data_IF_017841565438
#
_entry.id   IF_017841565438
#
_cell.length_a   1.000
_cell.length_b   1.000
_cell.length_c   1.000
_cell.angle_alpha   90.00
_cell.angle_beta   90.00
_cell.angle_gamma   90.00
#
_symmetry.space_group_name_H-M   'P 1'
#
loop_
_entity.id
_entity.type
_entity.pdbx_description
1 polymer ?
#
# COMPACT_ATOMS: atom_id res chain seq x y z
N UNK A 1 -8.28 -11.62 4.84
CA UNK A 1 -8.37 -10.95 3.43
C UNK A 1 -6.88 -9.90 3.59
N UNK A 2 -6.18 -9.29 3.04
CA UNK A 2 -4.90 -8.54 3.92
C UNK A 2 -5.14 -7.81 2.19
N UNK A 3 -5.92 -6.85 2.51
CA UNK A 3 -5.74 -4.80 1.83
C UNK A 3 -4.05 -4.65 1.99
N UNK A 4 -4.31 -4.33 0.42
CA UNK A 4 -2.47 -3.55 1.23
C UNK A 4 -2.71 -2.09 -0.08
N UNK A 5 -2.34 -1.14 0.99
CA UNK A 5 -2.51 0.23 0.43
C UNK A 5 -1.03 0.44 0.14
N UNK A 6 -0.23 1.26 -0.82
CA UNK A 6 0.96 1.72 -1.11
C UNK A 6 0.76 3.26 -1.35
N UNK A 7 1.20 4.65 -0.89
CA UNK A 7 1.38 5.43 -1.42
C UNK A 7 2.80 6.13 -1.71
N UNK A 8 2.75 6.63 -3.38
CA UNK A 8 3.82 6.92 -3.98
C UNK A 8 3.64 8.14 -4.57
N UNK A 9 4.75 9.30 -4.89
CA UNK A 9 4.77 10.15 -5.65
C UNK A 9 4.81 9.58 -7.16
N UNK A 10 3.95 10.76 -7.92
CA UNK A 10 4.35 10.05 -9.87
C UNK A 10 5.72 9.74 -10.45
N UNK A 11 5.82 8.84 -10.77
CA UNK A 11 6.62 8.10 -11.92
C UNK A 11 7.15 7.33 -11.06
N UNK A 12 7.05 7.03 -9.28
CA UNK A 12 7.62 6.34 -8.71
C UNK A 12 7.13 4.85 -9.59
N UNK A 13 8.80 3.73 -9.38
CA UNK A 13 8.60 2.70 -9.87
C UNK A 13 8.33 1.92 -8.69
N UNK A 14 7.70 0.49 -8.83
CA UNK A 14 6.85 -0.27 -7.65
C UNK A 14 7.27 -1.40 -8.50
N UNK A 15 7.84 -2.67 -7.70
CA UNK A 15 7.59 -3.81 -8.24
C UNK A 15 6.26 -5.04 -7.52
N UNK A 16 5.89 -5.55 -8.22
CA UNK A 16 5.18 -6.64 -7.51
C UNK A 16 5.63 -7.67 -7.54
N UNK A 17 5.85 -8.82 -6.83
CA UNK A 17 6.64 -9.83 -6.72
C UNK A 17 5.93 -10.91 -6.23
N UNK A 18 6.00 -12.34 -6.60
CA UNK A 18 4.82 -13.00 -6.15
C UNK A 18 5.95 -14.17 -5.84
N UNK A 19 5.13 -14.25 -4.17
CA UNK A 19 6.15 -15.29 -3.19
C UNK A 19 5.21 -16.70 -3.07
N UNK A 20 3.88 -16.84 -3.79
CA UNK A 20 3.16 -17.72 -3.28
C UNK A 20 3.82 -19.10 -4.25
N UNK A 21 3.44 -19.94 -4.27
CA UNK A 21 3.85 -21.49 -5.24
C UNK A 21 3.05 -21.49 -6.15
N UNK A 22 2.07 -20.67 -6.88
CA UNK A 22 1.20 -20.75 -8.22
C UNK A 22 0.98 -19.40 -8.69
N UNK A 23 1.43 -19.36 -9.75
CA UNK A 23 1.15 -17.95 -10.60
C UNK A 23 -0.08 -17.02 -10.21
N UNK A 24 -0.15 -15.50 -10.42
CA UNK A 24 -0.64 -14.40 -10.30
C UNK A 24 -1.42 -14.38 -11.65
N UNK A 25 -2.60 -13.75 -12.03
CA UNK A 25 -2.69 -12.40 -13.20
C UNK A 25 -3.22 -11.25 -12.82
N UNK A 26 -2.19 -10.45 -12.34
CA UNK A 26 -2.34 -9.27 -11.80
C UNK A 26 -2.79 -8.66 -12.93
N UNK A 27 -3.75 -7.62 -12.60
CA UNK A 27 -4.21 -5.84 -13.58
C UNK A 27 -4.67 -5.15 -12.82
N UNK A 28 -4.72 -3.74 -13.29
CA UNK A 28 -5.14 -2.79 -12.85
C UNK A 28 -6.51 -2.19 -13.38
N UNK A 29 -7.32 -2.09 -12.51
CA UNK A 29 -8.90 -2.36 -12.98
C UNK A 29 -9.56 -0.85 -13.89
N UNK A 30 -8.98 0.31 -13.82
CA UNK A 30 -9.16 1.22 -14.72
C UNK A 30 -8.44 0.91 -15.89
N UNK A 31 -7.47 0.62 -16.58
CA UNK A 31 -6.74 0.28 -17.76
C UNK A 31 -6.18 1.43 -17.97
N UNK A 32 -6.08 2.10 -17.02
CA UNK A 32 -5.65 3.78 -17.62
C UNK A 32 -3.87 4.12 -17.33
N UNK A 33 -3.68 2.85 -16.18
CA UNK A 33 -2.21 2.89 -15.45
C UNK A 33 -1.35 1.97 -16.42
N UNK A 34 -1.61 1.78 -17.59
CA UNK A 34 -0.69 0.53 -18.00
C UNK A 34 0.00 -0.38 -17.97
N UNK A 35 -0.62 -1.17 -16.96
CA UNK A 35 -0.77 -2.57 -16.91
C UNK A 35 -1.88 -3.31 -17.15
N UNK A 36 -1.06 -4.72 -18.58
CA UNK A 36 -2.13 -4.97 -18.84
C UNK A 36 -2.03 -6.39 -18.06
N UNK A 37 -3.33 -7.07 -18.15
CA UNK A 37 -3.14 -8.69 -17.66
C UNK A 37 -2.25 -9.14 -17.71
N UNK A 38 -1.43 -9.80 -17.00
CA UNK A 38 0.04 -10.45 -17.23
C UNK A 38 0.11 -11.73 -16.13
N UNK A 39 0.84 -13.02 -16.71
CA UNK A 39 0.42 -13.86 -16.13
C UNK A 39 2.01 -13.84 -15.25
N UNK A 40 2.49 -14.01 -13.81
CA UNK A 40 3.22 -13.58 -12.54
C UNK A 40 3.55 -14.81 -11.86
N UNK A 41 4.55 -15.91 -12.52
CA UNK A 41 4.78 -16.84 -12.25
C UNK A 41 5.23 -16.75 -10.69
N UNK A 42 5.26 -18.13 -9.91
CA UNK A 42 5.97 -17.94 -8.92
C UNK A 42 7.56 -17.58 -8.59
N UNK A 43 7.93 -16.93 -7.63
CA UNK A 43 8.99 -16.22 -7.56
C UNK A 43 9.62 -15.04 -8.76
N UNK A 44 8.46 -14.70 -9.18
CA UNK A 44 8.61 -13.73 -10.57
C UNK A 44 8.64 -12.29 -9.74
N UNK A 45 8.82 -11.04 -10.71
CA UNK A 45 8.37 -10.22 -10.39
C UNK A 45 7.73 -9.25 -11.51
N UNK A 46 6.98 -7.94 -11.51
CA UNK A 46 6.57 -7.39 -12.68
C UNK A 46 6.67 -5.67 -12.20
N UNK A 47 8.04 -5.08 -12.81
CA UNK A 47 7.71 -3.87 -12.73
C UNK A 47 6.22 -2.66 -13.27
N UNK A 48 5.72 -1.87 -12.22
CA UNK A 48 4.72 -0.90 -12.63
C UNK A 48 5.17 0.82 -11.97
N UNK A 49 5.44 1.66 -13.45
CA UNK A 49 5.03 2.96 -12.75
C UNK A 49 4.22 3.21 -12.55
N UNK A 50 4.43 4.18 -11.64
CA UNK A 50 3.16 5.17 -11.15
C UNK A 50 2.54 6.12 -12.01
N UNK A 51 1.38 6.34 -12.36
CA UNK A 51 1.01 7.68 -13.27
C UNK A 51 1.41 8.44 -13.51
N UNK A 52 1.84 9.82 -13.88
CA UNK A 52 1.83 11.14 -13.23
C UNK A 52 0.61 11.83 -12.80
N UNK A 53 -0.45 11.28 -13.12
CA UNK A 53 -1.65 11.46 -12.55
C UNK A 53 -1.96 11.36 -11.06
N UNK A 54 -2.45 12.42 -10.42
CA UNK A 54 -2.51 11.51 -8.92
C UNK A 54 -3.49 10.99 -8.99
N UNK A 55 -3.71 9.97 -7.98
CA UNK A 55 -5.44 9.11 -7.88
C UNK A 55 -5.09 7.91 -7.31
N UNK A 56 -6.00 7.30 -7.18
CA UNK A 56 -6.39 5.72 -6.64
C UNK A 56 -6.27 4.76 -8.06
N UNK A 57 -5.48 3.62 -7.82
CA UNK A 57 -5.00 2.95 -8.72
C UNK A 57 -5.23 1.45 -8.37
N UNK A 58 -6.55 0.65 -8.26
CA UNK A 58 -6.51 -0.60 -7.72
C UNK A 58 -5.93 -1.60 -8.40
N UNK A 59 -5.34 -2.85 -8.15
CA UNK A 59 -5.02 -3.92 -8.56
C UNK A 59 -5.79 -5.22 -8.10
N UNK A 60 -6.00 -5.86 -8.92
CA UNK A 60 -6.92 -6.95 -8.72
C UNK A 60 -6.09 -8.52 -9.14
N UNK A 61 -6.31 -9.44 -8.65
CA UNK A 61 -5.78 -10.84 -9.14
C UNK A 61 -7.22 -11.79 -9.86
N UNK A 62 -6.50 -12.29 -11.11
CA UNK A 62 -8.05 -13.18 -11.64
C UNK A 62 -7.76 -14.33 -11.03
N UNK A 63 -7.00 -15.28 -10.65
CA UNK A 63 -6.05 -15.98 -9.64
C UNK A 63 -7.26 -16.30 -8.36
N UNK A 64 -7.34 -15.13 -7.86
CA UNK A 64 -7.66 -15.15 -6.19
C UNK A 64 -8.15 -13.61 -6.67
N UNK A 65 -9.20 -13.87 -6.67
CA UNK A 65 -10.15 -12.58 -6.62
C UNK A 65 -10.30 -12.00 -5.60
N UNK A 66 -10.29 -13.05 -4.25
CA UNK A 66 -10.16 -11.97 -2.99
C UNK A 66 -9.01 -11.11 -2.61
N UNK A 67 -7.88 -11.35 -3.33
CA UNK A 67 -6.82 -10.21 -3.33
C UNK A 67 -6.60 -8.84 -4.20
N UNK A 68 -6.80 -8.10 -3.08
CA UNK A 68 -7.00 -6.58 -4.05
C UNK A 68 -5.48 -5.58 -2.86
N UNK A 69 -5.03 -4.84 -4.06
CA UNK A 69 -3.93 -3.83 -3.56
C UNK A 69 -4.42 -2.33 -4.47
N UNK A 70 -4.24 -1.71 -3.78
CA UNK A 70 -4.19 -0.04 -4.08
C UNK A 70 -2.89 0.78 -4.08
N UNK A 71 -2.77 1.41 -5.28
CA UNK A 71 -1.80 2.16 -5.09
C UNK A 71 -2.06 3.39 -5.25
N UNK A 72 -1.39 4.24 -4.26
CA UNK A 72 -2.13 5.96 -4.09
C UNK A 72 -1.08 6.75 -4.64
N UNK A 73 -1.67 7.31 -5.25
CA UNK A 73 -0.52 8.75 -6.17
C UNK A 73 -0.94 9.70 -5.83
N UNK A 74 0.10 10.51 -4.92
CA UNK A 74 -0.31 11.74 -4.53
C UNK A 74 1.47 12.42 -4.75
N UNK A 75 1.30 13.18 -5.09
CA UNK A 75 2.43 14.18 -5.50
C UNK A 75 3.63 14.65 -4.49
N UNK A 76 3.01 14.70 -3.01
CA UNK A 76 3.69 15.13 -1.73
C UNK A 76 4.45 14.49 -1.03
N UNK A 77 3.95 12.94 -1.72
CA UNK A 77 4.74 11.83 -0.72
C UNK A 77 5.94 11.59 -1.12
N UNK A 78 6.23 11.51 -0.13
CA UNK A 78 7.66 11.31 0.75
C UNK A 78 8.55 9.74 0.82
N UNK A 79 7.78 9.40 1.55
CA UNK A 79 7.64 8.06 2.18
C UNK A 79 6.49 7.15 3.05
N UNK A 80 6.42 6.33 2.32
CA UNK A 80 5.17 5.21 3.20
C UNK A 80 5.69 4.09 3.51
N UNK A 81 5.32 3.53 4.62
CA UNK A 81 5.26 2.74 5.35
C UNK A 81 4.00 1.82 5.98
N UNK A 82 4.19 0.69 6.83
CA UNK A 82 3.51 0.05 7.14
C UNK A 82 3.38 0.07 8.79
N UNK A 83 2.56 -0.08 9.60
CA UNK A 83 2.51 -0.44 10.64
C UNK A 83 2.39 -2.01 10.77
N UNK A 84 3.31 -2.09 12.11
CA UNK A 84 3.15 -3.55 12.63
C UNK A 84 2.02 -3.64 13.44
N UNK A 85 2.12 -4.97 13.78
CA UNK A 85 0.45 -5.54 14.50
C UNK A 85 0.39 -4.61 15.77
N UNK A 86 1.21 -4.42 16.50
CA UNK A 86 1.04 -3.09 17.35
C UNK A 86 0.70 -1.85 17.47
N UNK A 87 0.30 -1.67 15.54
CA UNK A 87 0.45 -0.13 14.34
C UNK A 87 1.97 0.49 15.45
N UNK A 88 2.91 0.07 15.62
CA UNK A 88 4.15 1.02 15.21
C UNK A 88 5.10 0.57 13.80
N UNK A 89 5.48 2.01 13.40
CA UNK A 89 6.58 1.83 12.37
C UNK A 89 7.13 2.91 12.72
N UNK A 90 8.44 2.55 11.83
CA UNK A 90 9.94 3.53 12.12
C UNK A 90 10.02 3.77 10.00
N UNK A 91 10.51 5.13 10.10
CA UNK A 91 10.73 5.41 9.27
C UNK A 91 12.07 6.68 9.24
N UNK A 92 12.81 6.58 8.04
CA UNK A 92 14.07 7.56 7.72
C UNK A 92 13.73 8.77 7.08
N UNK A 93 13.72 9.91 7.44
CA UNK A 93 13.65 10.86 6.73
C UNK A 93 14.44 12.07 7.20
N UNK A 94 14.75 13.07 6.49
CA UNK A 94 15.61 14.20 6.62
C UNK A 94 15.33 15.50 7.39
N UNK A 95 15.34 16.06 7.88
CA UNK A 95 14.96 17.23 9.14
C UNK A 95 14.16 17.96 8.40
N UNK A 96 12.87 18.19 8.74
CA UNK A 96 12.31 19.14 8.09
C UNK A 96 10.64 19.10 8.86
N UNK A 97 9.74 19.81 7.88
CA UNK A 97 8.09 20.13 8.27
C UNK A 97 7.92 18.83 7.66
N UNK A 98 7.18 17.70 7.99
CA UNK A 98 6.25 16.59 7.48
C UNK A 98 4.80 16.29 7.87
N UNK A 99 4.14 15.61 6.88
CA UNK A 99 2.63 15.84 7.20
C UNK A 99 2.60 14.13 7.24
N UNK A 100 1.83 13.83 7.82
CA UNK A 100 1.84 11.98 8.39
C UNK A 100 0.36 12.05 8.04
N UNK A 101 0.32 11.07 6.75
CA UNK A 101 -1.50 10.60 6.55
C UNK A 101 -1.75 8.99 6.64
N UNK A 102 -2.48 8.47 7.02
CA UNK A 102 -2.94 7.31 6.75
C UNK A 102 -3.59 7.04 5.71
N UNK A 103 -3.53 5.68 5.04
CA UNK A 103 -4.04 4.99 4.22
C UNK A 103 -4.96 3.85 4.79
N UNK A 104 -6.16 3.34 4.14
CA UNK A 104 -6.72 2.15 4.30
C UNK A 104 -7.57 1.86 3.41
N UNK A 105 -7.56 0.58 2.39
CA UNK A 105 -8.61 0.69 0.77
C UNK A 105 -8.45 1.53 0.20
N UNK A 106 -6.84 2.53 0.00
CA UNK A 106 -7.01 3.28 -1.00
C UNK A 106 -7.14 4.80 -1.12
N UNK A 107 -7.88 4.75 0.41
CA UNK A 107 -9.28 5.93 0.89
C UNK A 107 -8.08 6.69 2.13
N UNK A 108 -7.74 7.88 2.09
CA UNK A 108 -7.08 8.46 3.32
C UNK A 108 -8.01 8.24 4.64
N UNK A 109 -7.29 8.27 5.75
CA UNK A 109 -8.69 7.74 7.14
C UNK A 109 -7.65 8.53 7.87
N UNK A 110 -8.41 8.73 9.04
CA UNK A 110 -8.25 9.69 10.56
C UNK A 110 -7.46 10.94 9.80
N UNK A 111 -7.22 11.76 10.74
CA UNK A 111 -6.34 13.32 10.52
C UNK A 111 -5.30 13.25 10.06
N UNK A 112 -4.68 14.56 9.59
CA UNK A 112 -3.54 14.71 9.01
C UNK A 112 -2.76 15.10 9.90
N UNK A 113 -1.44 14.37 10.66
CA UNK A 113 -0.88 15.18 11.59
C UNK A 113 0.71 15.70 11.29
N UNK A 114 0.68 17.01 11.71
CA UNK A 114 1.83 17.42 11.12
C UNK A 114 2.64 17.11 11.84
N UNK A 115 3.79 16.82 11.40
CA UNK A 115 5.37 16.28 12.40
C UNK A 115 6.57 17.26 11.49
N UNK A 116 7.24 17.39 12.72
CA UNK A 116 8.66 18.13 12.74
C UNK A 116 9.51 17.47 12.98
N UNK A 117 10.82 16.67 12.10
CA UNK A 117 11.83 15.84 12.05
C UNK A 117 12.79 16.49 12.77
N UNK A 118 13.43 16.28 13.50
CA UNK A 118 14.98 17.48 13.97
C UNK A 118 16.20 16.37 13.62
N UNK A 119 17.47 16.86 13.81
CA UNK A 119 18.55 15.87 13.28
C UNK A 119 18.38 14.57 14.38
N UNK A 120 18.18 14.73 15.27
CA UNK A 120 18.39 13.82 16.28
C UNK A 120 17.45 12.56 16.36
N UNK A 121 17.26 11.63 16.41
CA UNK A 121 16.38 10.20 16.52
C UNK A 121 15.35 10.74 17.61
N UNK A 122 13.97 10.86 17.24
CA UNK A 122 12.95 10.90 17.75
C UNK A 122 12.19 9.84 17.82
N UNK A 123 11.58 10.04 18.79
CA UNK A 123 10.10 8.79 19.22
C UNK A 123 8.95 9.74 19.27
N UNK A 124 7.51 9.79 18.33
CA UNK A 124 6.72 10.48 18.68
C UNK A 124 5.67 9.40 18.56
N UNK A 125 5.11 9.49 20.28
CA UNK A 125 3.89 8.79 20.20
C UNK A 125 2.81 10.08 19.58
N UNK A 126 1.99 9.00 18.70
CA UNK A 126 0.67 9.52 18.34
C UNK A 126 -0.61 9.37 19.47
N UNK A 127 -1.13 10.38 19.60
CA UNK A 127 -1.64 10.55 20.99
C UNK A 127 -3.01 10.49 20.52
N UNK A 128 -3.39 10.63 19.10
CA UNK A 128 -4.71 10.44 18.39
C UNK A 128 -4.85 8.99 17.83
N UNK A 129 -5.44 7.98 17.22
CA UNK A 129 -5.46 6.73 16.75
C UNK A 129 -6.23 7.05 15.73
N UNK A 130 -5.00 6.96 14.62
CA UNK A 130 -5.51 7.03 13.49
C UNK A 130 -6.81 5.98 13.33
N UNK A 131 -8.47 6.15 13.24
CA UNK A 131 -9.67 5.45 13.18
C UNK A 131 -9.73 4.86 12.14
N UNK A 132 -8.89 3.91 11.12
CA UNK A 132 -10.11 3.43 10.21
C UNK A 132 -11.41 3.66 10.57
N UNK A 133 -12.37 4.06 9.29
CA UNK A 133 -13.84 4.10 9.31
C UNK A 133 -13.73 2.83 9.85
N UNK A 134 -15.27 2.48 11.14
CA UNK A 134 -16.05 1.30 11.28
C UNK A 134 -16.28 0.80 9.53
N UNK A 135 -15.78 -0.27 9.15
CA UNK A 135 -16.26 -0.87 8.25
C UNK A 135 -18.12 -1.26 9.01
N UNK A 136 -18.90 -0.50 8.24
CA UNK A 136 -20.78 -1.36 8.53
C UNK A 136 -19.82 -2.77 8.06
N UNK A 137 -20.35 -3.83 9.23
CA UNK A 137 -20.11 -4.79 9.65
C UNK A 137 -21.72 -5.35 8.40
N UNK A 138 -21.34 -5.77 6.97
CA UNK A 138 -22.14 -6.87 6.46
C UNK A 138 -21.63 -8.56 7.55
N UNK A 139 -22.77 -8.68 8.32
CA UNK A 139 -23.02 -10.15 8.50
C UNK A 139 -22.90 -11.14 7.49
N UNK A 140 -21.38 -11.65 7.47
CA UNK A 140 -21.53 -12.79 7.00
C UNK A 140 -20.76 -13.39 7.02
N UNK A 141 -21.59 -14.72 8.19
CA UNK A 141 -21.37 -15.64 8.76
C UNK A 141 -20.65 -17.08 7.94
N UNK A 142 -19.53 -17.17 7.43
CA UNK A 142 -18.64 -18.25 7.23
C UNK A 142 -17.95 -18.17 5.94
N UNK A 143 -16.68 -18.28 6.18
CA UNK A 143 -15.65 -19.18 5.88
C UNK A 143 -13.89 -19.11 6.43
N UNK A 144 -13.42 -19.77 7.70
CA UNK A 144 -12.44 -19.54 8.51
C UNK A 144 -11.69 -20.77 7.20
N UNK A 145 -10.73 -19.87 6.47
CA UNK A 145 -9.41 -20.68 5.98
C UNK A 145 -8.84 -19.63 5.79
N UNK A 146 -7.67 -19.14 6.35
CA UNK A 146 -6.34 -19.00 6.57
C UNK A 146 -5.50 -18.48 5.41
N UNK A 147 -5.21 -17.81 4.44
CA UNK A 147 -4.87 -18.20 3.14
C UNK A 147 -3.61 -16.63 2.96
N UNK A 148 -2.90 -16.99 3.62
CA UNK A 148 -1.53 -15.92 3.55
C UNK A 148 -0.91 -15.40 2.14
N UNK A 149 -1.78 -15.03 1.28
CA UNK A 149 -0.52 -14.51 0.41
C UNK A 149 -0.01 -13.45 0.42
N UNK A 150 1.65 -13.49 0.46
CA UNK A 150 2.40 -12.77 0.87
C UNK A 150 2.98 -11.09 -0.88
N UNK A 151 1.80 -10.66 -1.01
CA UNK A 151 2.64 -10.08 -1.93
C UNK A 151 3.53 -8.86 -1.25
N UNK A 152 4.85 -8.43 -1.48
CA UNK A 152 6.23 -7.43 -1.09
C UNK A 152 6.25 -6.47 -1.84
N UNK A 153 6.08 -5.28 -1.95
CA UNK A 153 6.61 -4.45 -2.57
C UNK A 153 8.15 -4.15 -2.05
N UNK A 154 9.42 -4.24 -2.82
CA UNK A 154 10.59 -3.84 -2.36
C UNK A 154 10.75 -2.46 -3.35
N UNK A 155 11.53 -1.62 -2.69
CA UNK A 155 11.93 -0.41 -3.43
C UNK A 155 13.12 -0.69 -3.58
N UNK A 156 13.40 -0.10 -5.46
CA UNK A 156 14.82 0.00 -5.83
C UNK A 156 15.47 1.21 -5.41
N UNK A 157 16.06 1.66 -4.98
CA UNK A 157 17.00 2.92 -4.78
C UNK A 157 17.84 3.04 -6.12
N UNK A 158 17.63 3.57 -6.92
CA UNK A 158 18.51 3.91 -8.12
C UNK A 158 18.84 5.76 -7.26
#
# INVERSE_FOLDING_TARGET
MMQTTIVVPPGQEIRFENHDPFPHVLYETTGTAGMSKGVLAPGAATPWTAPTKPGKYEFRDEVTPSLRAWVVVEPRAVRSVYPNKKGEFAMELEPGAYTLRAFHNGEPVGEELPVEVKVAPQEQLLTAPLKAGADKKKDDKKDRRCWSSRLRPIWSHG
#
